data_IF_189040066684
#
_entry.id   IF_189040066684
#
_cell.length_a   1.000
_cell.length_b   1.000
_cell.length_c   1.000
_cell.angle_alpha   90.00
_cell.angle_beta   90.00
_cell.angle_gamma   90.00
#
_symmetry.space_group_name_H-M   'P 1'
#
loop_
_entity.id
_entity.type
_entity.pdbx_description
1 polymer ?
#
# COMPACT_ATOMS: atom_id res chain seq x y z
N UNK A 1 -5.71 17.06 9.47
CA UNK A 1 -4.71 17.34 8.54
C UNK A 1 -5.27 17.32 6.89
N UNK A 2 -4.69 18.14 6.37
CA UNK A 2 -5.12 18.02 4.79
C UNK A 2 -4.43 17.14 4.27
N UNK A 3 -5.07 16.17 3.45
CA UNK A 3 -4.64 15.02 2.86
C UNK A 3 -3.26 15.40 2.17
N UNK A 4 -2.43 14.44 1.91
CA UNK A 4 -1.05 14.37 0.45
C UNK A 4 -1.86 14.43 -0.16
N UNK A 5 -1.03 14.74 -1.26
CA UNK A 5 -1.73 15.00 -2.69
C UNK A 5 -1.45 13.44 -3.64
N UNK A 6 -0.59 12.58 -2.78
CA UNK A 6 -0.55 11.69 -3.52
C UNK A 6 -1.90 10.34 -3.38
N UNK A 7 -2.29 11.08 -1.76
CA UNK A 7 -3.98 9.80 -1.63
C UNK A 7 -4.86 10.09 -2.94
N UNK A 8 -4.67 8.99 -3.69
CA UNK A 8 -6.02 9.19 -4.80
C UNK A 8 -7.03 8.48 -4.09
N UNK A 9 -7.05 8.01 -3.02
CA UNK A 9 -8.52 7.54 -2.52
C UNK A 9 -8.57 7.05 -1.03
N UNK A 10 -9.66 7.05 -0.92
CA UNK A 10 -10.00 6.76 0.87
C UNK A 10 -9.95 5.48 1.62
N UNK A 11 -9.19 5.13 1.92
CA UNK A 11 -8.91 3.61 2.68
C UNK A 11 -10.01 3.18 3.69
N UNK A 12 -11.24 2.90 3.85
CA UNK A 12 -11.89 2.70 5.30
C UNK A 12 -10.58 2.26 6.26
N UNK A 13 -10.93 2.49 7.67
CA UNK A 13 -10.28 1.85 8.86
C UNK A 13 -10.23 0.33 8.90
N UNK A 14 -11.07 -0.33 8.57
CA UNK A 14 -11.15 -2.05 8.68
C UNK A 14 -10.12 -2.38 7.63
N UNK A 15 -10.51 -1.96 6.19
CA UNK A 15 -8.97 -2.00 5.43
C UNK A 15 -7.90 -1.66 5.51
N UNK A 16 -7.68 -0.71 6.27
CA UNK A 16 -6.53 -0.51 6.89
C UNK A 16 -6.14 -1.47 7.80
N UNK A 17 -6.47 -1.36 8.48
CA UNK A 17 -5.86 -2.31 9.94
C UNK A 17 -5.90 -3.60 9.08
N UNK A 18 -6.78 -4.31 8.17
CA UNK A 18 -6.39 -5.84 7.93
C UNK A 18 -5.16 -5.63 6.77
N UNK A 19 -4.99 -4.83 6.66
CA UNK A 19 -3.37 -4.47 5.45
C UNK A 19 -2.23 -4.47 6.63
N UNK A 20 -2.52 -4.07 7.77
CA UNK A 20 -1.18 -3.79 8.21
C UNK A 20 -1.00 -5.63 9.38
N UNK A 21 -1.97 -6.15 9.36
CA UNK A 21 -1.95 -7.55 9.89
C UNK A 21 -1.76 -8.50 8.58
N UNK A 22 -2.35 -7.90 7.69
CA UNK A 22 -1.49 -8.35 6.16
C UNK A 22 0.02 -8.65 6.45
N UNK A 23 0.64 -6.85 6.38
CA UNK A 23 1.90 -6.81 6.08
C UNK A 23 2.25 -7.74 7.19
N UNK A 24 1.90 -7.86 8.42
CA UNK A 24 2.44 -8.71 9.92
C UNK A 24 2.76 -10.26 9.22
N UNK A 25 1.40 -10.79 9.31
CA UNK A 25 1.54 -12.49 8.66
C UNK A 25 2.62 -12.43 7.47
N UNK A 26 2.63 -12.08 6.29
CA UNK A 26 3.53 -12.11 5.60
C UNK A 26 4.88 -11.86 5.87
N UNK A 27 5.41 -11.23 6.46
CA UNK A 27 7.15 -10.73 7.15
C UNK A 27 7.33 -12.24 7.28
N UNK A 28 6.20 -13.27 8.27
CA UNK A 28 6.80 -14.11 8.84
C UNK A 28 6.70 -15.53 7.90
N UNK A 29 5.49 -15.40 7.27
CA UNK A 29 5.74 -17.36 6.95
C UNK A 29 5.37 -16.57 5.68
N UNK A 30 5.45 -15.10 4.59
CA UNK A 30 5.32 -14.86 3.14
C UNK A 30 6.65 -13.95 2.46
N UNK A 31 6.85 -13.49 1.85
CA UNK A 31 7.43 -12.50 1.30
C UNK A 31 7.46 -11.15 1.13
N UNK A 32 7.86 -10.14 2.10
CA UNK A 32 7.51 -8.77 1.92
C UNK A 32 8.92 -7.77 1.20
N UNK A 33 8.96 -6.39 0.79
CA UNK A 33 10.26 -5.90 1.00
C UNK A 33 9.52 -4.67 1.71
N UNK A 34 10.60 -3.92 2.03
CA UNK A 34 10.37 -2.82 3.44
C UNK A 34 11.02 -1.62 2.66
N UNK A 35 10.16 -0.33 2.60
CA UNK A 35 10.53 0.87 1.77
C UNK A 35 10.81 1.28 0.54
N UNK A 36 10.34 2.57 0.33
CA UNK A 36 9.99 2.57 -1.35
C UNK A 36 11.10 2.69 -2.11
N UNK A 37 12.19 2.50 -1.77
CA UNK A 37 12.97 2.19 -2.85
C UNK A 37 12.79 0.63 -3.27
N UNK A 38 12.79 -0.33 -2.12
CA UNK A 38 12.83 -1.76 -2.45
C UNK A 38 11.17 -2.20 -2.86
N UNK A 39 10.00 -1.01 -2.54
CA UNK A 39 8.92 -1.03 -3.21
C UNK A 39 8.52 -0.66 -4.72
N UNK A 40 9.94 0.22 -5.34
CA UNK A 40 9.10 0.64 -6.60
C UNK A 40 10.28 -0.46 -7.47
N UNK A 41 10.98 -0.92 -6.97
CA UNK A 41 12.15 -2.17 -7.70
C UNK A 41 11.03 -3.38 -7.75
N UNK A 42 10.56 -3.40 -6.38
CA UNK A 42 9.28 -5.01 -6.56
C UNK A 42 8.12 -4.78 -7.70
N UNK A 43 7.38 -3.16 -8.02
CA UNK A 43 6.58 -2.96 -8.66
C UNK A 43 7.10 -3.00 -10.65
N UNK A 44 8.27 -2.38 -10.36
CA UNK A 44 8.86 -2.73 -12.03
C UNK A 44 9.24 -3.81 -12.25
N UNK A 45 9.92 -4.75 -11.64
CA UNK A 45 10.19 -6.14 -11.60
C UNK A 45 8.92 -7.12 -12.18
N UNK A 46 7.76 -5.95 -11.67
CA UNK A 46 6.11 -7.51 -11.78
C UNK A 46 6.26 -8.00 -10.75
N UNK A 47 6.91 -7.69 -9.58
CA UNK A 47 7.00 -8.82 -8.45
C UNK A 47 6.12 -8.63 -7.57
N UNK A 48 5.21 -7.47 -7.27
CA UNK A 48 4.59 -7.08 -6.10
C UNK A 48 3.32 -7.67 -6.62
N UNK A 49 2.60 -8.15 -5.80
CA UNK A 49 0.92 -8.41 -5.42
C UNK A 49 0.14 -7.02 -5.06
N UNK A 50 0.46 -6.41 -4.13
CA UNK A 50 0.15 -5.71 -3.19
C UNK A 50 1.14 -4.69 -2.76
N UNK A 51 1.29 -3.34 -2.93
CA UNK A 51 2.13 -2.09 -1.74
C UNK A 51 0.87 -1.26 -1.37
N UNK A 52 1.55 -1.47 0.12
CA UNK A 52 1.01 -0.38 1.40
C UNK A 52 1.59 0.67 1.40
N UNK A 53 1.50 1.83 1.06
CA UNK A 53 1.84 3.64 1.06
C UNK A 53 1.36 4.35 2.78
N UNK A 54 2.20 4.77 3.02
CA UNK A 54 1.47 5.28 4.65
C UNK A 54 1.24 6.68 4.53
N UNK A 55 -0.04 7.27 4.69
CA UNK A 55 -0.20 8.91 4.45
C UNK A 55 0.57 9.83 5.23
N UNK A 56 0.81 9.68 6.31
CA UNK A 56 1.72 10.66 7.19
C UNK A 56 3.16 10.70 6.35
N UNK A 57 3.51 10.94 5.81
CA UNK A 57 5.34 10.19 5.08
C UNK A 57 5.62 11.95 4.71
N UNK A 58 6.52 12.41 5.16
CA UNK A 58 6.83 14.01 5.14
C UNK A 58 8.25 13.51 4.80
N UNK A 59 9.13 14.13 4.10
CA UNK A 59 8.17 15.05 2.90
C UNK A 59 7.72 13.60 1.92
N UNK A 60 6.45 14.15 1.34
CA UNK A 60 5.89 13.76 0.64
C UNK A 60 6.37 13.04 -0.71
N UNK A 61 7.47 13.78 -1.02
CA UNK A 61 8.04 13.34 -2.64
C UNK A 61 8.41 12.33 -2.27
N UNK A 62 8.60 11.24 -1.10
CA UNK A 62 9.02 9.89 -1.13
C UNK A 62 8.80 9.06 -1.47
N UNK A 63 7.30 9.24 -1.54
CA UNK A 63 6.38 7.85 -1.92
C UNK A 63 5.04 9.02 -3.14
N UNK A 64 5.46 9.71 -3.22
CA UNK A 64 4.82 10.51 -4.54
C UNK A 64 4.70 9.90 -6.28
N UNK A 65 5.66 9.04 -6.55
CA UNK A 65 5.63 8.41 -7.41
C UNK A 65 4.92 7.14 -7.48
N UNK A 66 4.80 6.28 -6.09
CA UNK A 66 3.96 4.90 -6.05
C UNK A 66 2.82 4.73 -6.44
N UNK A 67 2.27 5.62 -6.39
CA UNK A 67 0.27 5.56 -6.68
C UNK A 67 0.81 5.21 -8.22
N UNK A 68 1.36 6.62 -9.09
CA UNK A 68 0.98 6.43 -10.42
C UNK A 68 2.10 5.25 -11.49
N UNK A 69 3.47 4.72 -10.75
CA UNK A 69 4.00 3.39 -10.90
C UNK A 69 3.08 1.89 -10.83
N UNK A 70 2.45 2.15 -10.10
CA UNK A 70 1.54 1.11 -9.02
C UNK A 70 0.28 1.01 -10.25
N UNK A 71 -0.22 2.35 -10.84
CA UNK A 71 -1.09 2.02 -12.03
C UNK A 71 -0.93 1.64 -13.22
N UNK A 72 0.97 2.40 -13.55
CA UNK A 72 1.41 1.95 -15.04
C UNK A 72 1.43 0.46 -14.71
N UNK A 73 2.16 -0.38 -13.85
CA UNK A 73 2.50 -1.68 -13.64
C UNK A 73 1.31 -2.41 -13.62
N UNK A 74 -0.13 -1.73 -13.17
CA UNK A 74 -1.15 -2.86 -12.63
C UNK A 74 -1.00 -3.08 -11.11
N UNK A 75 -0.08 -3.05 -10.93
CA UNK A 75 -0.26 -3.48 -9.84
C UNK A 75 -0.66 -3.00 -8.37
N UNK A 76 -2.25 -3.72 -7.39
CA UNK A 76 -2.93 -3.38 -6.57
C UNK A 76 -1.88 -2.63 -5.57
N UNK A 77 -2.44 -1.38 -4.75
CA UNK A 77 -2.21 -0.72 -3.65
C UNK A 77 -2.98 0.08 -2.82
N UNK A 78 -2.85 -0.02 -1.77
CA UNK A 78 -3.61 0.78 -0.39
C UNK A 78 -3.19 1.53 0.35
N UNK A 79 -3.53 2.73 1.19
CA UNK A 79 -3.00 3.63 2.17
C UNK A 79 -3.53 3.35 3.04
N UNK A 80 -2.32 3.29 4.14
CA UNK A 80 -2.64 3.52 5.67
C UNK A 80 -2.08 4.45 6.61
N UNK A 81 -2.68 4.51 7.44
CA UNK A 81 -2.80 6.08 8.39
C UNK A 81 -0.95 6.51 8.83
N UNK A 82 -0.31 5.31 8.77
CA UNK A 82 1.03 5.67 9.64
C UNK A 82 1.84 4.90 9.29
N UNK A 83 3.33 5.49 9.04
CA UNK A 83 4.19 4.69 8.65
C UNK A 83 5.18 4.19 9.90
N UNK A 84 4.63 4.57 11.10
CA UNK A 84 5.12 4.41 12.61
C UNK A 84 4.63 2.74 12.66
N UNK A 85 3.18 2.70 12.13
CA UNK A 85 2.48 1.47 12.72
C UNK A 85 3.09 0.68 11.21
N UNK A 86 2.69 1.04 9.44
CA UNK A 86 3.45 0.50 9.21
C UNK A 86 4.64 -0.46 9.39
N UNK A 87 5.95 0.49 9.74
CA UNK A 87 7.09 -0.17 10.10
C UNK A 87 7.28 -0.96 11.12
N UNK A 88 6.09 -1.17 12.15
CA UNK A 88 5.90 -1.80 13.68
C UNK A 88 5.31 -3.59 12.89
N UNK A 89 4.20 -3.39 11.94
CA UNK A 89 3.86 -4.34 11.31
C UNK A 89 4.63 -4.81 10.20
N UNK A 90 5.78 -4.34 9.86
CA UNK A 90 6.96 -4.89 9.09
C UNK A 90 8.16 -5.12 9.89
N UNK A 91 8.49 -5.72 11.05
CA UNK A 91 8.99 -5.24 11.75
C UNK A 91 10.11 -4.64 11.95
N UNK A 92 10.08 -3.36 11.59
CA UNK A 92 11.11 -2.29 12.09
C UNK A 92 10.65 -1.60 13.22
N UNK A 93 12.06 -1.19 14.03
CA UNK A 93 11.95 -0.51 15.22
C UNK A 93 11.46 1.31 14.67
N UNK A 94 11.77 1.39 13.65
CA UNK A 94 11.78 2.85 12.26
C UNK A 94 10.19 2.99 12.09
N UNK A 95 9.52 3.95 11.59
CA UNK A 95 8.35 3.91 10.30
C UNK A 95 9.15 3.98 9.22
N UNK A 96 8.05 2.92 8.61
CA UNK A 96 8.51 2.48 6.96
C UNK A 96 7.44 3.24 6.03
N UNK A 97 7.54 4.27 4.95
CA UNK A 97 6.83 4.66 4.18
C UNK A 97 6.00 3.96 3.10
N UNK A 98 6.57 2.95 2.85
CA UNK A 98 5.82 1.69 1.83
C UNK A 98 6.51 0.28 1.92
N UNK A 99 5.44 -0.62 1.84
CA UNK A 99 5.71 -2.04 2.17
C UNK A 99 5.28 -2.95 1.01
N UNK A 100 5.76 -3.80 -0.38
CA UNK A 100 4.97 -4.24 -1.13
C UNK A 100 5.23 -5.96 -0.18
N UNK A 101 4.45 -6.33 -0.60
CA UNK A 101 4.21 -7.75 -0.63
C UNK A 101 4.23 -8.74 -1.91
N UNK A 102 4.93 -9.77 -1.58
CA UNK A 102 5.09 -10.54 -2.75
C UNK A 102 4.54 -12.00 -2.62
N UNK A 103 4.16 -12.11 -1.48
CA UNK A 103 3.69 -13.41 -1.55
C UNK A 103 2.85 -13.85 -0.29
N UNK A 104 2.40 -13.47 0.30
CA UNK A 104 1.41 -13.63 1.43
C UNK A 104 1.35 -14.48 2.30
N UNK A 105 1.90 -15.34 2.22
CA UNK A 105 2.31 -16.96 3.59
C UNK A 105 0.69 -17.47 3.82
N UNK A 106 0.60 -17.52 5.14
CA UNK A 106 -0.79 -17.83 6.08
C UNK A 106 -2.03 -16.86 5.82
N UNK A 107 -1.38 -15.55 5.48
CA UNK A 107 -2.49 -14.49 4.65
C UNK A 107 -2.62 -14.50 3.22
N UNK A 108 -2.37 -15.20 2.71
CA UNK A 108 -2.82 -15.31 1.24
C UNK A 108 -4.47 -15.13 0.99
N UNK A 109 -5.47 -15.37 1.45
CA UNK A 109 -6.79 -15.52 1.11
C UNK A 109 -7.10 -13.88 1.49
N UNK A 110 -6.59 -13.18 2.83
CA UNK A 110 -6.55 -11.64 3.38
C UNK A 110 -5.76 -10.77 2.58
N UNK A 111 -4.56 -11.34 1.18
CA UNK A 111 -4.46 -11.15 0.26
C UNK A 111 -4.89 -10.88 -1.17
N UNK A 112 -5.88 -11.77 -0.77
CA UNK A 112 -6.53 -12.12 -2.24
C UNK A 112 -7.90 -10.81 -2.03
N UNK A 113 -8.24 -10.86 -0.65
CA UNK A 113 -9.79 -9.57 -0.14
C UNK A 113 -9.01 -8.21 -0.34
N UNK A 114 -7.58 -7.89 0.16
CA UNK A 114 -7.40 -6.87 -0.08
C UNK A 114 -7.00 -6.40 -1.19
N UNK A 115 -6.28 -6.83 -2.10
CA UNK A 115 -6.79 -6.42 -3.81
C UNK A 115 -7.70 -6.78 -4.53
N UNK A 116 -8.91 -7.14 -3.95
CA UNK A 116 -10.14 -6.69 -4.46
C UNK A 116 -10.63 -5.50 -3.73
N UNK A 117 -10.36 -5.62 -2.90
CA UNK A 117 -10.84 -3.93 -1.96
C UNK A 117 -10.14 -3.09 -2.86
N UNK A 118 -8.52 -3.21 -2.96
CA UNK A 118 -7.63 -1.71 -3.26
C UNK A 118 -8.67 -1.56 -4.66
N UNK A 119 -9.00 -2.69 -5.61
CA UNK A 119 -9.22 -2.21 -7.39
C UNK A 119 -10.50 -1.34 -7.62
N UNK A 120 -11.25 -2.13 -6.22
CA UNK A 120 -13.08 -1.28 -6.10
C UNK A 120 -12.56 0.36 -5.55
N UNK A 121 -12.00 0.23 -4.26
CA UNK A 121 -11.82 1.81 -3.65
C UNK A 121 -11.02 2.66 -4.92
N UNK A 122 -10.31 1.94 -5.41
CA UNK A 122 -9.41 2.77 -6.59
C UNK A 122 -10.31 3.28 -7.82
N UNK A 123 -11.02 2.40 -7.98
CA UNK A 123 -12.23 2.28 -9.30
C UNK A 123 -13.81 3.53 -8.73
N UNK A 124 -13.64 3.70 -7.35
CA UNK A 124 -14.71 4.45 -7.08
C UNK A 124 -13.89 6.02 -7.02
N UNK A 125 -12.35 5.92 -6.82
CA UNK A 125 -11.94 7.28 -6.72
C UNK A 125 -11.70 8.14 -8.05
N UNK A 126 -11.53 6.93 -9.22
CA UNK A 126 -11.49 7.35 -10.11
C UNK A 126 -12.73 8.04 -10.48
N UNK A 127 -14.18 7.43 -10.49
CA UNK A 127 -15.29 7.74 -10.79
C UNK A 127 -15.43 8.91 -10.04
N UNK A 128 -14.89 9.48 -9.24
CA UNK A 128 -15.64 10.80 -8.57
C UNK A 128 -14.66 12.17 -8.97
N UNK A 129 -13.40 11.59 -9.61
CA UNK A 129 -12.54 12.97 -10.13
C UNK A 129 -13.03 13.27 -11.30
N UNK A 130 -13.96 12.14 -12.56
CA UNK A 130 -14.52 12.39 -13.59
C UNK A 130 -15.87 13.09 -13.40
N UNK A 131 -16.14 13.36 -12.65
CA UNK A 131 -17.78 13.90 -12.49
C UNK A 131 -17.16 15.40 -11.96
N UNK A 132 -16.31 15.78 -11.58
CA UNK A 132 -16.08 17.41 -10.91
C UNK A 132 -14.89 17.85 -11.79
N UNK A 133 -14.58 17.18 -13.24
CA UNK A 133 -14.36 18.39 -14.51
C UNK A 133 -15.13 18.62 -15.67
#
# INVERSE_FOLDING_TARGET
>A
MPKQFYVRFEVPREVADKAYQLVQISRESGKIRKGTNEATKAVERGVAKLVVIAEDVDPPQVVAHLPLLCEERRVPYLYVPSKLDLGSAAGLEVGCAAVSILEGGDAAETLKELVEAANRLRGEGVRKVEQQG
#
